data_IF_780037223306
#
_entry.id   IF_780037223306
#
_cell.length_a   1.000
_cell.length_b   1.000
_cell.length_c   1.000
_cell.angle_alpha   90.00
_cell.angle_beta   90.00
_cell.angle_gamma   90.00
#
_symmetry.space_group_name_H-M   'P 1'
#
loop_
_entity.id
_entity.type
_entity.pdbx_description
1 polymer ?
#
# COMPACT_ATOMS: atom_id res chain seq x y z
N UNK A 1 16.63 -3.37 18.63
CA UNK A 1 16.27 -2.24 18.29
C UNK A 1 16.11 -1.68 17.32
N UNK A 2 17.12 -1.64 15.99
CA UNK A 2 17.39 -1.02 14.85
C UNK A 2 16.02 -1.25 13.87
N UNK A 3 15.44 -2.20 13.67
CA UNK A 3 14.30 -2.51 12.68
C UNK A 3 13.06 -1.55 13.36
N UNK A 4 12.71 -1.83 14.46
CA UNK A 4 11.58 -0.58 14.82
C UNK A 4 11.72 0.78 14.63
N UNK A 5 13.36 1.08 14.73
CA UNK A 5 13.56 2.84 14.37
C UNK A 5 13.44 3.17 13.11
N UNK A 6 13.90 2.01 12.07
CA UNK A 6 14.16 2.24 10.50
C UNK A 6 12.36 1.87 10.05
N UNK A 7 11.42 1.34 10.56
CA UNK A 7 10.16 1.55 10.59
C UNK A 7 9.35 3.08 10.63
N UNK A 8 10.11 3.34 12.01
CA UNK A 8 9.38 4.68 12.04
C UNK A 8 9.41 5.53 11.04
N UNK A 9 10.82 5.65 10.72
CA UNK A 9 11.00 6.65 9.23
C UNK A 9 10.54 6.38 8.50
N UNK A 10 10.41 5.11 7.91
CA UNK A 10 9.72 4.91 6.97
C UNK A 10 8.52 5.40 7.09
N UNK A 11 7.44 5.52 7.81
CA UNK A 11 6.72 6.05 8.59
C UNK A 11 6.19 7.54 8.50
N UNK A 12 7.30 8.22 8.97
CA UNK A 12 7.92 9.54 8.84
C UNK A 12 7.53 10.16 7.77
N UNK A 13 8.65 9.12 6.43
CA UNK A 13 9.37 9.28 4.90
C UNK A 13 8.06 9.45 4.22
N UNK A 14 7.07 8.21 4.81
CA UNK A 14 5.69 8.04 3.89
C UNK A 14 4.51 9.20 4.17
N UNK A 15 4.87 9.82 5.66
CA UNK A 15 3.75 10.82 5.95
C UNK A 15 4.22 12.05 5.11
N UNK A 16 5.36 12.49 5.20
CA UNK A 16 5.83 13.83 4.48
C UNK A 16 5.62 13.70 2.69
N UNK A 17 5.95 12.28 2.22
CA UNK A 17 5.46 12.08 0.73
C UNK A 17 4.03 12.21 0.59
N UNK A 18 2.96 11.70 1.71
CA UNK A 18 1.85 12.27 1.51
C UNK A 18 1.42 13.33 1.39
N UNK A 19 1.85 14.43 2.89
CA UNK A 19 1.81 16.11 2.77
C UNK A 19 2.04 16.65 1.62
N UNK A 20 3.62 16.09 0.71
CA UNK A 20 3.87 16.56 -0.48
C UNK A 20 3.32 16.44 -1.73
N UNK A 21 2.31 15.00 -1.59
CA UNK A 21 1.40 15.06 -2.53
C UNK A 21 0.04 15.73 -2.58
N UNK A 22 -0.58 16.00 -1.47
CA UNK A 22 -1.67 16.91 -1.33
C UNK A 22 -1.56 17.86 -1.65
N UNK A 23 -1.26 18.89 -2.59
CA UNK A 23 -1.32 19.94 -3.28
C UNK A 23 -1.00 19.86 -4.56
N UNK A 24 -0.35 18.56 -5.12
CA UNK A 24 -0.40 18.29 -6.09
C UNK A 24 -1.63 18.23 -7.22
N UNK A 25 -2.47 18.69 -8.35
CA UNK A 25 -2.97 18.42 -9.36
C UNK A 25 -3.11 17.25 -9.93
N UNK A 26 -3.47 16.06 -9.72
CA UNK A 26 -2.81 14.51 -10.36
C UNK A 26 -4.65 14.57 -11.14
N UNK A 27 -4.76 13.76 -12.34
CA UNK A 27 -5.69 13.39 -12.81
C UNK A 27 -5.60 11.80 -12.88
N UNK A 28 -4.82 11.04 -12.47
CA UNK A 28 -4.32 9.45 -12.44
C UNK A 28 -4.47 9.26 -11.29
N UNK A 29 -4.65 7.84 -11.08
CA UNK A 29 -4.66 7.31 -9.52
C UNK A 29 -3.38 6.70 -9.01
N UNK A 30 -2.10 6.79 -10.28
CA UNK A 30 -1.34 6.44 -9.91
C UNK A 30 -0.10 6.60 -8.59
N UNK A 31 -0.34 8.07 -8.43
CA UNK A 31 0.03 8.04 -7.24
C UNK A 31 -0.28 7.69 -5.86
N UNK A 32 -1.76 7.54 -5.49
CA UNK A 32 -2.37 7.24 -4.66
C UNK A 32 -2.19 6.03 -4.61
N UNK A 33 -1.89 5.33 -5.80
CA UNK A 33 -1.76 3.48 -5.64
C UNK A 33 -0.36 3.55 -4.88
N UNK A 34 0.53 4.29 -5.10
CA UNK A 34 2.36 4.17 -4.71
C UNK A 34 2.10 4.35 -3.25
N UNK A 35 1.13 5.71 -2.94
CA UNK A 35 1.02 5.98 -1.56
C UNK A 35 0.35 4.58 -0.73
N UNK A 36 -0.63 4.30 -0.99
CA UNK A 36 -1.59 2.89 -0.46
C UNK A 36 -1.01 2.09 -0.59
N UNK A 37 0.33 1.66 -1.46
CA UNK A 37 1.02 0.12 -1.78
C UNK A 37 2.37 0.61 -0.52
N UNK A 38 2.89 1.76 -0.37
CA UNK A 38 3.66 1.92 0.85
C UNK A 38 3.47 1.91 1.70
N UNK A 39 2.19 2.27 2.16
CA UNK A 39 1.13 1.85 3.62
C UNK A 39 0.79 0.14 3.87
N UNK A 40 0.53 -0.45 2.89
CA UNK A 40 0.14 -1.63 2.74
C UNK A 40 1.81 -2.45 2.83
N UNK A 41 2.49 -2.26 2.63
CA UNK A 41 4.03 -2.69 2.46
C UNK A 41 4.53 -2.31 3.91
N UNK A 42 4.72 -1.33 4.00
CA UNK A 42 4.70 -0.78 5.74
C UNK A 42 4.51 -1.62 7.20
N UNK A 43 3.13 -2.05 6.76
CA UNK A 43 1.92 -2.20 7.35
C UNK A 43 2.78 -4.00 7.63
N UNK A 44 2.22 -4.23 6.67
CA UNK A 44 2.60 -5.82 6.39
C UNK A 44 4.26 -6.31 7.24
N UNK A 45 5.44 -5.29 6.63
CA UNK A 45 6.92 -5.33 7.55
C UNK A 45 6.55 -5.27 9.20
N UNK A 46 5.75 -4.03 9.19
CA UNK A 46 5.32 -3.98 10.34
C UNK A 46 4.96 -5.11 11.33
N UNK A 47 3.97 -5.97 10.55
CA UNK A 47 3.34 -6.80 11.57
C UNK A 47 4.00 -8.04 11.86
N UNK A 48 5.32 -8.22 10.78
CA UNK A 48 6.26 -9.58 11.17
C UNK A 48 7.07 -9.21 11.34
N UNK A 49 7.28 -7.86 11.72
CA UNK A 49 8.60 -7.43 13.06
C UNK A 49 8.46 -7.30 14.12
N UNK A 50 6.85 -7.35 14.00
CA UNK A 50 6.04 -7.00 15.85
C UNK A 50 6.09 -9.02 16.22
N UNK A 51 5.63 -9.68 15.02
CA UNK A 51 5.18 -10.86 15.66
C UNK A 51 5.95 -12.25 14.76
N UNK A 52 6.34 -13.08 15.50
CA UNK A 52 6.73 -14.77 14.81
C UNK A 52 6.21 -15.16 13.78
N UNK A 53 5.92 -14.25 12.39
CA UNK A 53 5.46 -14.57 11.58
C UNK A 53 5.69 -16.12 10.72
N UNK A 54 5.37 -17.28 11.20
CA UNK A 54 6.59 -18.10 10.31
C UNK A 54 6.22 -17.65 8.84
N UNK A 55 7.70 -18.30 7.91
CA UNK A 55 7.49 -17.34 6.44
C UNK A 55 6.91 -18.16 5.45
N UNK A 56 6.47 -19.52 5.83
CA UNK A 56 5.05 -19.94 5.31
C UNK A 56 4.06 -19.25 5.09
N UNK A 57 3.66 -18.31 5.90
CA UNK A 57 2.61 -17.52 5.71
C UNK A 57 2.46 -15.96 5.12
N UNK A 58 4.08 -15.64 4.65
CA UNK A 58 4.26 -14.29 3.96
C UNK A 58 2.82 -14.26 2.56
N UNK A 59 3.38 -15.44 2.00
CA UNK A 59 2.24 -15.21 0.60
C UNK A 59 0.64 -14.58 1.16
N UNK A 60 0.38 -15.46 2.16
CA UNK A 60 -0.68 -14.61 3.14
C UNK A 60 -0.87 -13.35 3.04
N UNK A 61 0.05 -12.69 3.86
CA UNK A 61 0.03 -11.81 4.20
C UNK A 61 0.27 -10.78 2.95
N UNK A 62 1.07 -11.06 2.12
CA UNK A 62 0.99 -10.59 0.44
C UNK A 62 -0.16 -10.07 -0.25
N UNK A 63 -0.96 -11.07 0.05
CA UNK A 63 -2.78 -11.50 -0.69
C UNK A 63 -3.45 -10.12 -0.03
N UNK A 64 -3.50 -10.04 1.63
CA UNK A 64 -4.42 -9.10 2.16
C UNK A 64 -3.58 -8.01 2.12
N UNK A 65 -2.01 -7.36 2.25
CA UNK A 65 -1.94 -6.40 1.18
C UNK A 65 -2.36 -5.95 0.02
N UNK A 66 -2.04 -7.26 -0.85
CA UNK A 66 -2.59 -6.70 -2.20
C UNK A 66 -3.97 -5.95 -2.30
N UNK A 67 -5.19 -6.96 -1.55
CA UNK A 67 -6.38 -6.95 -1.58
C UNK A 67 -6.85 -5.45 -0.92
N UNK A 68 -5.86 -5.29 0.01
CA UNK A 68 -5.66 -3.55 0.61
C UNK A 68 -5.59 -2.79 -0.06
N UNK A 69 -4.80 -2.66 -1.18
CA UNK A 69 -3.96 -1.51 -2.10
C UNK A 69 -5.27 -0.68 -2.28
N UNK A 70 -6.23 -1.50 -3.18
CA UNK A 70 -7.08 -0.74 -4.07
C UNK A 70 -8.05 -0.15 -3.05
N UNK A 71 -8.69 -0.38 -2.50
CA UNK A 71 -9.39 0.23 -0.77
C UNK A 71 -9.21 1.67 -0.40
N UNK A 72 -7.67 1.12 -0.26
CA UNK A 72 -6.87 2.45 0.10
C UNK A 72 -6.62 3.56 -0.69
N UNK A 73 -5.97 2.82 -2.16
CA UNK A 73 -6.04 3.68 -2.93
C UNK A 73 -7.46 4.85 -3.18
N UNK A 74 -8.68 4.05 -3.14
CA UNK A 74 -9.67 4.45 -3.42
C UNK A 74 -10.25 6.16 -2.30
N UNK A 75 -9.84 5.22 -0.85
CA UNK A 75 -9.87 6.12 0.06
C UNK A 75 -9.43 7.06 -0.40
N UNK A 76 -7.80 7.10 -0.39
CA UNK A 76 -6.85 8.58 -0.44
C UNK A 76 -7.43 9.43 -1.84
N UNK A 77 -8.03 8.87 -3.04
CA UNK A 77 -8.34 9.77 -3.75
C UNK A 77 -9.64 10.20 -3.76
N UNK A 78 -10.55 9.43 -2.73
CA UNK A 78 -11.66 10.45 -2.30
C UNK A 78 -11.32 11.57 -1.31
N UNK A 79 -10.50 11.15 -0.22
CA UNK A 79 -9.74 11.91 1.17
C UNK A 79 -9.24 13.44 0.10
N UNK A 80 -8.88 13.13 -1.08
CA UNK A 80 -8.19 14.26 -1.98
C UNK A 80 -9.12 15.33 -2.30
N UNK A 81 -9.98 14.64 -3.36
CA UNK A 81 -11.20 15.18 -4.28
C UNK A 81 -12.13 16.14 -2.89
N UNK A 82 -12.25 15.47 -1.53
CA UNK A 82 -12.88 16.20 -0.37
C UNK A 82 -11.90 17.48 0.01
N UNK A 83 -11.02 17.87 0.06
CA UNK A 83 -9.71 18.83 0.43
C UNK A 83 -10.09 19.73 -0.78
N UNK A 84 -10.13 19.36 -2.12
CA UNK A 84 -10.31 20.57 -2.91
C UNK A 84 -11.53 21.15 -3.25
N UNK A 85 -11.93 22.73 -2.99
CA UNK A 85 -13.22 22.97 -3.14
C UNK A 85 -13.93 23.41 -4.21
N UNK A 86 -13.55 22.17 -5.39
CA UNK A 86 -14.15 21.97 -6.62
C UNK A 86 -15.77 21.60 -6.81
N UNK A 87 -16.72 21.67 -7.45
CA UNK A 87 -17.84 21.93 -7.53
C UNK A 87 -18.14 20.23 -8.83
N UNK A 88 -17.15 19.79 -8.31
CA UNK A 88 -17.40 18.46 -9.27
C UNK A 88 -16.43 17.88 -8.27
N UNK A 89 -16.27 16.38 -8.35
CA UNK A 89 -15.10 15.29 -7.75
C UNK A 89 -14.08 15.65 -8.90
N UNK A 90 -12.75 15.43 -8.67
CA UNK A 90 -11.54 15.41 -9.05
C UNK A 90 -11.49 14.02 -10.02
N UNK A 91 -11.81 13.02 -9.24
CA UNK A 91 -11.85 11.50 -9.81
C UNK A 91 -13.51 10.95 -9.97
N UNK A 92 -13.60 10.58 -10.97
CA UNK A 92 -15.20 10.13 -11.41
C UNK A 92 -15.12 8.57 -10.46
N UNK A 93 -16.89 8.10 -10.40
CA UNK A 93 -16.85 6.92 -9.82
C UNK A 93 -16.49 5.60 -10.64
N UNK A 94 -16.00 5.89 -12.32
CA UNK A 94 -16.16 4.92 -12.77
C UNK A 94 -14.43 4.40 -12.49
N UNK A 95 -13.40 6.10 -12.64
CA UNK A 95 -12.02 5.15 -12.25
C UNK A 95 -11.78 4.84 -10.65
N UNK A 96 -12.84 5.00 -9.35
CA UNK A 96 -13.04 4.09 -8.53
C UNK A 96 -13.08 2.65 -9.15
N UNK A 97 -14.19 2.79 -9.48
CA UNK A 97 -14.59 0.96 -9.74
C UNK A 97 -13.81 0.41 -11.05
N UNK A 98 -12.92 1.08 -11.86
CA UNK A 98 -11.99 0.34 -12.16
C UNK A 98 -10.82 0.31 -11.42
N UNK A 99 -10.33 1.04 -10.31
CA UNK A 99 -9.39 0.70 -9.73
C UNK A 99 -10.17 -0.59 -8.50
N UNK A 100 -11.16 -0.86 -8.09
CA UNK A 100 -11.09 -1.64 -7.41
C UNK A 100 -11.82 -3.22 -8.42
N UNK A 101 -11.81 -3.15 -9.26
CA UNK A 101 -12.08 -3.74 -10.50
C UNK A 101 -10.94 -4.67 -10.28
N UNK A 102 -9.74 -3.75 -10.10
CA UNK A 102 -7.84 -4.71 -9.82
C UNK A 102 -7.81 -5.54 -9.06
N UNK A 103 -8.71 -5.14 -7.89
CA UNK A 103 -8.46 -5.98 -6.67
C UNK A 103 -7.97 -7.41 -6.75
N UNK A 104 -8.80 -8.23 -7.61
CA UNK A 104 -8.03 -9.88 -7.59
C UNK A 104 -6.50 -9.85 -8.02
N UNK A 105 -6.43 -8.80 -8.76
CA UNK A 105 -5.17 -8.84 -10.03
C UNK A 105 -4.24 -8.16 -8.48
N UNK A 106 -4.36 -7.11 -7.99
CA UNK A 106 -3.26 -6.62 -6.80
C UNK A 106 -3.34 -7.86 -5.80
N UNK A 107 -4.09 -8.30 -5.49
CA UNK A 107 -4.03 -9.30 -4.29
C UNK A 107 -2.85 -10.83 -5.20
N UNK A 108 -3.04 -11.18 -6.47
CA UNK A 108 -2.82 -12.02 -6.38
C UNK A 108 -1.02 -11.72 -6.73
N UNK A 109 -0.69 -10.66 -6.86
CA UNK A 109 0.48 -9.54 -7.06
C UNK A 109 1.07 -9.85 -5.82
N UNK A 110 0.44 -9.60 -4.52
CA UNK A 110 0.89 -9.18 -3.33
C UNK A 110 1.32 -10.75 -2.96
N UNK A 111 0.21 -11.60 -3.26
CA UNK A 111 0.87 -13.01 -2.83
C UNK A 111 1.88 -13.35 -3.54
N UNK A 112 2.22 -13.27 -4.68
CA UNK A 112 3.51 -13.67 -5.67
C UNK A 112 4.42 -12.55 -4.68
N UNK A 113 4.61 -11.30 -4.53
CA UNK A 113 5.90 -10.79 -3.83
C UNK A 113 5.71 -11.17 -2.38
N UNK A 114 4.70 -11.75 -1.51
CA UNK A 114 5.06 -12.44 -0.28
C UNK A 114 5.73 -13.79 -0.36
N UNK A 115 5.52 -14.61 -1.72
CA UNK A 115 6.12 -15.95 -1.91
C UNK A 115 7.77 -15.66 -2.12
N UNK A 116 7.66 -14.36 -2.64
CA UNK A 116 9.16 -14.03 -3.29
C UNK A 116 10.38 -13.93 -2.31
N UNK A 117 9.64 -13.03 -1.40
CA UNK A 117 10.12 -12.49 -0.10
C UNK A 117 10.57 -13.62 1.38
N UNK A 118 9.66 -14.65 0.81
CA UNK A 118 9.72 -15.63 2.12
C UNK A 118 10.72 -16.83 1.00
N UNK A 119 11.06 -16.82 -0.27
CA UNK A 119 11.99 -17.34 -0.70
C UNK A 119 13.54 -16.70 -0.26
N UNK A 120 13.86 -15.57 -0.67
CA UNK A 120 14.78 -14.54 -0.01
C UNK A 120 14.75 -15.49 1.25
N UNK A 121 14.59 -14.65 2.29
CA UNK A 121 14.32 -15.32 3.65
C UNK A 121 15.25 -16.85 3.86
N UNK A 122 14.43 -17.78 2.96
CA UNK A 122 14.73 -18.98 3.66
C UNK A 122 16.53 -18.98 2.79
N UNK A 123 16.90 -18.47 1.84
CA UNK A 123 18.18 -18.71 1.38
C UNK A 123 19.13 -18.52 2.45
N UNK A 124 18.87 -17.24 2.88
CA UNK A 124 19.92 -16.69 3.60
C UNK A 124 20.45 -16.94 5.15
N UNK A 125 19.63 -18.13 5.62
CA UNK A 125 19.53 -19.05 6.73
C UNK A 125 19.87 -20.52 6.16
N UNK A 126 20.43 -20.97 4.66
CA UNK A 126 21.22 -21.96 4.98
C UNK A 126 22.87 -21.34 4.59
#
# INVERSE_FOLDING_TARGET
MAAKRRLRWAALAWGALFLFWLPLEDVTPNAALGLAGGLCVWGAVGWTARRDVPPARWPWLGLVAGLALAPLAAGLLVFKSGLHSHGFPDFGPRQLLDLLAGMPAWGLGGALAGAGAWGIANRIKR
#
